data_IF_018925412579
#
_entry.id   IF_018925412579
#
_cell.length_a   1.000
_cell.length_b   1.000
_cell.length_c   1.000
_cell.angle_alpha   90.00
_cell.angle_beta   90.00
_cell.angle_gamma   90.00
#
_symmetry.space_group_name_H-M   'P 1'
#
loop_
_entity.id
_entity.type
_entity.pdbx_description
1 polymer ?
#
# COMPACT_ATOMS: atom_id res chain seq x y z
N UNK A 1 -9.72 -9.21 10.32
CA UNK A 1 -8.04 -9.70 10.08
C UNK A 1 -7.50 -7.72 9.81
N UNK A 2 -6.72 -7.42 10.81
CA UNK A 2 -5.60 -7.27 10.97
C UNK A 2 -4.26 -7.40 9.92
N UNK A 3 -4.33 -6.76 8.99
CA UNK A 3 -3.22 -7.37 7.81
C UNK A 3 -1.80 -6.33 8.51
N UNK A 4 -1.46 -6.48 9.47
CA UNK A 4 0.01 -6.01 10.14
C UNK A 4 0.64 -6.86 9.32
N UNK A 5 0.93 -6.31 8.19
CA UNK A 5 2.79 -7.07 7.94
C UNK A 5 3.85 -5.67 8.80
N UNK A 6 3.78 -7.08 10.06
CA UNK A 6 4.80 -6.13 10.94
C UNK A 6 6.23 -6.96 11.02
N UNK A 7 6.98 -5.87 10.09
CA UNK A 7 8.43 -5.97 10.10
C UNK A 7 9.22 -6.13 11.57
N UNK A 8 8.67 -5.64 12.81
CA UNK A 8 8.80 -6.03 14.06
C UNK A 8 7.81 -6.70 14.79
N UNK A 9 7.51 -7.93 15.52
CA UNK A 9 7.15 -7.91 16.49
C UNK A 9 5.54 -7.22 16.88
N UNK A 10 4.31 -8.15 17.34
CA UNK A 10 3.18 -7.59 16.65
C UNK A 10 2.97 -6.52 17.98
N UNK A 11 3.62 -6.08 19.26
CA UNK A 11 3.38 -5.16 19.88
C UNK A 11 4.29 -3.35 19.58
N UNK A 12 4.96 -4.24 18.75
CA UNK A 12 5.49 -2.43 17.99
C UNK A 12 4.40 -2.04 17.15
N UNK A 13 3.98 -2.91 15.85
CA UNK A 13 2.84 -2.16 14.95
C UNK A 13 2.01 -1.85 15.83
N UNK A 14 1.41 -2.14 16.72
CA UNK A 14 0.08 -1.00 17.45
C UNK A 14 0.12 -0.51 18.39
N UNK A 15 1.66 0.26 19.11
CA UNK A 15 2.44 1.39 19.87
C UNK A 15 3.00 2.60 18.58
N UNK A 16 3.28 1.92 17.60
CA UNK A 16 3.42 3.32 16.59
C UNK A 16 3.02 3.28 15.23
N UNK A 17 1.62 2.40 15.28
CA UNK A 17 0.63 3.47 14.52
C UNK A 17 0.36 4.29 13.92
N UNK A 18 0.00 5.35 14.95
CA UNK A 18 -0.40 6.90 15.05
C UNK A 18 0.94 7.62 13.84
N UNK A 19 2.57 7.13 14.90
CA UNK A 19 3.69 7.79 14.45
C UNK A 19 3.95 7.53 12.97
N UNK A 20 3.65 6.16 12.47
CA UNK A 20 4.17 5.75 11.40
C UNK A 20 3.27 6.60 9.94
N UNK A 21 1.76 6.56 10.42
CA UNK A 21 0.85 7.62 9.18
C UNK A 21 1.34 8.93 9.71
N UNK A 22 1.90 9.43 10.24
CA UNK A 22 2.56 11.02 10.48
C UNK A 22 3.05 11.49 9.13
N UNK A 23 2.31 12.75 8.64
CA UNK A 23 2.83 13.16 7.92
C UNK A 23 4.64 13.51 7.91
N UNK A 24 5.49 13.33 8.55
CA UNK A 24 6.46 13.56 8.68
C UNK A 24 7.14 11.98 8.67
N UNK A 25 6.51 10.87 8.75
CA UNK A 25 6.94 9.98 8.30
C UNK A 25 6.72 9.98 6.96
N UNK A 26 5.85 10.44 6.46
CA UNK A 26 5.36 10.17 5.07
C UNK A 26 5.61 10.44 4.19
N UNK A 27 6.14 11.91 4.18
CA UNK A 27 7.22 12.26 3.44
C UNK A 27 8.63 11.78 3.32
N UNK A 28 9.08 10.65 4.20
CA UNK A 28 10.34 10.10 4.40
C UNK A 28 10.17 8.71 3.87
N UNK A 29 9.08 8.15 3.68
CA UNK A 29 8.92 6.59 3.12
C UNK A 29 9.28 6.34 1.75
N UNK A 30 9.31 6.96 0.26
CA UNK A 30 9.10 6.59 -0.84
C UNK A 30 10.43 7.34 -0.87
N UNK A 31 11.17 8.88 -0.47
CA UNK A 31 12.65 8.85 -0.62
C UNK A 31 13.68 7.41 -0.36
N UNK A 32 13.11 6.75 1.19
CA UNK A 32 14.13 5.72 1.62
C UNK A 32 13.81 4.35 0.59
N UNK A 33 12.57 3.87 0.09
CA UNK A 33 12.12 3.13 0.21
C UNK A 33 13.00 3.05 -1.78
N UNK A 34 13.29 4.32 -2.00
CA UNK A 34 14.02 4.50 -3.56
C UNK A 34 15.48 3.74 -3.19
N UNK A 35 16.06 3.89 -2.17
CA UNK A 35 17.59 3.63 -1.86
C UNK A 35 17.77 1.95 -2.24
N UNK A 36 18.15 1.46 -3.52
CA UNK A 36 18.36 0.01 -3.86
C UNK A 36 18.91 -0.94 -2.70
N UNK A 37 19.68 -0.57 -2.34
CA UNK A 37 20.14 -1.65 -1.13
C UNK A 37 19.01 -1.74 -0.13
N UNK A 38 17.81 -0.66 0.32
CA UNK A 38 17.10 -0.84 1.25
C UNK A 38 15.94 -1.80 0.43
N UNK A 39 15.84 -1.37 -0.62
CA UNK A 39 14.49 -2.27 -1.35
C UNK A 39 14.98 -3.62 -1.30
N UNK A 40 16.39 -3.67 -1.58
CA UNK A 40 16.81 -5.28 -2.15
C UNK A 40 16.22 -6.06 -1.18
N UNK A 41 16.87 -5.95 0.31
CA UNK A 41 16.85 -6.44 2.04
C UNK A 41 15.16 -6.34 2.43
N UNK A 42 14.46 -5.42 1.56
CA UNK A 42 12.95 -5.33 2.14
C UNK A 42 12.28 -6.49 0.81
N UNK A 43 12.27 -6.70 0.01
CA UNK A 43 12.01 -7.26 -0.98
C UNK A 43 12.45 -8.55 -0.61
N UNK A 44 13.56 -9.29 -0.19
CA UNK A 44 14.33 -10.65 0.32
C UNK A 44 13.28 -11.03 1.65
N UNK A 45 13.52 -9.78 2.79
CA UNK A 45 12.13 -10.30 3.62
C UNK A 45 10.56 -10.67 3.20
N UNK A 46 10.65 -9.65 2.27
CA UNK A 46 9.23 -9.88 2.18
C UNK A 46 8.42 -11.35 1.07
N UNK A 47 9.60 -11.69 0.43
CA UNK A 47 9.73 -13.38 0.00
C UNK A 47 9.64 -14.25 1.21
N UNK A 48 10.34 -14.20 2.09
CA UNK A 48 11.01 -15.25 3.13
C UNK A 48 9.72 -14.72 3.78
N UNK A 49 8.87 -14.30 4.10
CA UNK A 49 7.44 -13.93 4.64
C UNK A 49 6.45 -14.91 4.09
N UNK A 50 6.43 -14.68 2.86
CA UNK A 50 5.67 -15.24 1.67
C UNK A 50 5.87 -16.82 1.69
N UNK A 51 6.80 -17.47 1.55
CA UNK A 51 6.85 -18.97 1.65
C UNK A 51 6.21 -19.93 2.24
N UNK A 52 5.77 -19.36 3.60
CA UNK A 52 4.48 -20.43 3.92
C UNK A 52 3.32 -20.33 3.39
N UNK A 53 3.14 -19.10 2.37
CA UNK A 53 2.15 -19.24 1.94
C UNK A 53 0.61 -18.75 2.95
N UNK A 54 -0.49 -18.55 2.42
CA UNK A 54 -1.54 -18.01 3.17
C UNK A 54 -1.76 -17.01 3.98
N UNK A 55 -0.83 -15.73 2.96
CA UNK A 55 -0.34 -13.91 3.08
C UNK A 55 -0.88 -13.45 2.29
N UNK A 56 -1.90 -12.20 2.73
CA UNK A 56 -1.90 -11.04 2.21
C UNK A 56 -0.90 -10.02 2.44
N UNK A 57 -0.46 -9.27 1.37
CA UNK A 57 0.24 -8.37 1.88
C UNK A 57 0.10 -7.19 0.28
N UNK A 58 0.25 -5.78 0.95
CA UNK A 58 0.15 -4.99 0.55
C UNK A 58 1.42 -4.06 -0.06
N UNK A 59 1.53 -3.14 -1.39
CA UNK A 59 2.63 -2.63 -1.73
C UNK A 59 2.86 -1.86 -2.69
N UNK A 60 3.92 -1.80 -3.56
CA UNK A 60 4.00 -0.80 -4.39
C UNK A 60 4.33 -1.62 -5.79
N UNK A 61 5.21 -2.64 -5.21
CA UNK A 61 6.06 -3.80 -6.20
C UNK A 61 5.64 -5.08 -6.12
N UNK A 62 4.85 -5.69 -4.84
CA UNK A 62 4.35 -7.09 -4.38
C UNK A 62 4.18 -7.69 -5.39
N UNK A 63 2.84 -7.35 -6.45
CA UNK A 63 2.81 -8.04 -7.46
C UNK A 63 3.42 -8.30 -8.89
N UNK A 64 4.82 -7.78 -9.11
CA UNK A 64 5.68 -7.37 -9.87
C UNK A 64 6.80 -7.65 -9.70
N UNK A 65 7.47 -7.94 -8.15
CA UNK A 65 9.01 -8.39 -7.54
C UNK A 65 8.75 -9.16 -6.41
N UNK A 66 7.86 -8.72 -5.53
CA UNK A 66 7.86 -9.69 -4.13
C UNK A 66 7.59 -10.78 -4.65
N UNK A 67 6.20 -10.79 -5.06
CA UNK A 67 5.39 -12.31 -5.51
C UNK A 67 4.85 -11.96 -7.02
N UNK A 68 5.63 -12.42 -8.03
CA UNK A 68 5.16 -12.36 -9.33
C UNK A 68 4.13 -13.66 -9.78
N UNK A 69 4.41 -14.59 -8.73
CA UNK A 69 3.52 -15.66 -9.08
C UNK A 69 2.44 -15.68 -8.09
N UNK A 70 1.53 -14.40 -7.85
CA UNK A 70 0.59 -14.52 -6.86
C UNK A 70 -0.70 -14.85 -7.46
N UNK A 71 -0.74 -15.65 -6.40
CA UNK A 71 -2.43 -16.78 -7.03
C UNK A 71 -3.27 -15.27 -7.42
N UNK A 72 -3.42 -14.38 -6.46
CA UNK A 72 -4.33 -13.57 -7.06
C UNK A 72 -3.72 -12.09 -6.82
N UNK A 73 -3.66 -11.23 -7.82
CA UNK A 73 -3.18 -10.03 -8.10
C UNK A 73 -3.91 -8.82 -7.81
N UNK A 74 -4.21 -7.65 -7.00
CA UNK A 74 -4.99 -6.93 -7.71
C UNK A 74 -4.41 -5.69 -7.74
N UNK A 75 -4.24 -4.76 -8.55
CA UNK A 75 -4.08 -3.18 -8.72
C UNK A 75 -5.04 -1.93 -7.66
N UNK A 76 -4.73 -1.69 -6.96
CA UNK A 76 -5.77 -0.70 -6.25
C UNK A 76 -5.33 0.73 -6.90
N UNK A 77 -6.38 1.59 -7.49
CA UNK A 77 -5.92 3.08 -7.60
C UNK A 77 -7.04 3.66 -7.53
N UNK A 78 -6.98 5.44 -7.15
CA UNK A 78 -7.81 6.55 -7.14
C UNK A 78 -7.30 7.29 -7.52
N UNK A 79 -8.45 8.48 -7.94
CA UNK A 79 -7.21 9.93 -8.21
C UNK A 79 -6.29 10.76 -6.76
N UNK A 80 -5.82 11.25 -7.24
CA UNK A 80 -4.43 11.82 -6.33
C UNK A 80 -5.45 12.58 -5.29
N UNK A 81 -6.58 13.58 -6.21
CA UNK A 81 -7.19 13.98 -5.45
C UNK A 81 -8.48 13.49 -3.88
N UNK A 82 -8.41 12.37 -4.66
CA UNK A 82 -9.64 11.77 -3.46
C UNK A 82 -8.86 10.95 -2.67
N UNK A 83 -7.73 10.42 -2.53
CA UNK A 83 -6.86 9.67 -2.12
C UNK A 83 -6.55 10.67 -0.95
N UNK A 84 -5.73 12.46 -1.45
CA UNK A 84 -5.56 13.85 -0.50
C UNK A 84 -6.60 13.38 0.54
N UNK A 85 -8.19 13.99 -0.31
CA UNK A 85 -9.65 14.54 0.45
C UNK A 85 -9.76 13.00 1.37
N UNK A 86 -9.86 11.88 1.70
CA UNK A 86 -9.59 10.85 2.51
C UNK A 86 -8.40 11.26 3.97
N UNK A 87 -7.20 11.60 3.20
CA UNK A 87 -6.35 11.63 4.59
C UNK A 87 -6.57 12.92 5.26
N UNK A 88 -7.37 13.71 4.30
CA UNK A 88 -7.64 15.23 5.13
C UNK A 88 -8.50 15.11 5.91
N UNK A 89 -9.36 14.24 5.60
CA UNK A 89 -10.48 13.53 6.36
C UNK A 89 -10.04 12.89 7.57
N UNK A 90 -9.69 11.70 7.25
CA UNK A 90 -9.17 10.98 8.37
C UNK A 90 -8.14 11.86 9.57
N UNK A 91 -7.38 12.64 9.04
CA UNK A 91 -6.62 13.53 10.14
C UNK A 91 -7.52 14.67 11.08
N UNK A 92 -8.38 15.34 10.63
CA UNK A 92 -9.43 16.27 10.98
C UNK A 92 -10.16 14.93 11.69
N UNK A 93 -10.72 14.10 11.25
CA UNK A 93 -11.41 13.53 12.64
C UNK A 93 -10.67 13.07 13.81
N UNK A 94 -9.24 13.02 13.64
CA UNK A 94 -8.98 12.57 15.13
C UNK A 94 -7.89 14.21 15.17
N UNK A 95 -8.50 15.17 15.03
CA UNK A 95 -8.43 16.35 16.07
C UNK A 95 -7.14 17.06 15.36
N UNK A 96 -6.43 16.64 14.20
CA UNK A 96 -5.13 16.83 13.90
C UNK A 96 -5.27 18.20 12.78
N UNK A 97 -4.18 19.45 13.08
CA UNK A 97 -4.14 20.15 11.76
C UNK A 97 -3.83 19.56 10.80
N UNK A 98 -4.49 20.00 9.40
CA UNK A 98 -4.28 19.65 8.17
C UNK A 98 -4.89 20.14 7.28
N UNK A 99 -4.00 20.43 6.29
CA UNK A 99 -3.93 21.20 4.98
C UNK A 99 -3.95 20.63 3.83
N UNK A 100 -5.00 20.28 3.19
CA UNK A 100 -5.31 19.45 2.03
C UNK A 100 -4.89 19.84 0.73
N UNK A 101 -3.85 21.15 0.31
CA UNK A 101 -3.18 21.57 -0.45
C UNK A 101 -1.70 20.88 -0.30
N UNK A 102 -1.08 20.45 0.99
CA UNK A 102 0.05 19.58 1.76
C UNK A 102 -0.22 18.67 1.45
N UNK A 103 -1.26 17.59 1.50
CA UNK A 103 -1.62 16.45 1.70
C UNK A 103 -1.53 16.30 0.35
N UNK A 104 -2.24 16.64 -0.55
CA UNK A 104 -2.20 16.37 -2.31
C UNK A 104 -1.03 16.41 -2.59
N UNK A 105 0.02 17.75 -2.12
CA UNK A 105 1.31 17.60 -2.94
C UNK A 105 1.99 16.37 -2.35
N UNK A 106 1.96 16.46 -1.61
CA UNK A 106 2.59 14.92 -1.15
C UNK A 106 2.47 13.51 -1.13
N UNK A 107 0.64 13.79 -1.72
CA UNK A 107 0.63 12.20 -2.46
C UNK A 107 1.31 12.50 -3.77
N UNK A 108 0.74 13.50 -4.57
CA UNK A 108 1.54 13.13 -5.94
C UNK A 108 3.17 13.41 -6.12
N UNK A 109 3.86 13.72 -5.13
CA UNK A 109 5.36 13.82 -5.06
C UNK A 109 5.57 12.05 -4.84
N UNK A 110 5.23 11.49 -3.55
CA UNK A 110 5.29 10.22 -3.46
C UNK A 110 4.77 9.55 -4.64
N UNK A 111 4.10 9.74 -5.59
CA UNK A 111 3.42 8.90 -6.66
C UNK A 111 4.64 8.91 -7.79
N UNK A 112 4.83 9.91 -7.84
CA UNK A 112 6.12 10.58 -8.79
C UNK A 112 7.33 9.77 -8.37
N UNK A 113 7.72 9.60 -6.97
CA UNK A 113 8.68 8.70 -6.56
C UNK A 113 8.58 7.35 -7.18
N UNK A 114 7.67 7.14 -6.49
CA UNK A 114 7.34 5.57 -6.49
C UNK A 114 6.78 5.01 -8.27
N UNK A 115 6.53 5.66 -8.75
CA UNK A 115 6.71 5.63 -10.33
C UNK A 115 8.15 5.19 -10.84
N UNK A 116 8.55 6.34 -11.23
CA UNK A 116 9.89 7.00 -11.64
C UNK A 116 11.01 6.55 -10.73
N UNK A 117 10.99 5.27 -9.93
CA UNK A 117 12.21 4.83 -9.04
C UNK A 117 13.16 4.13 -10.03
N UNK A 118 14.50 3.94 -10.44
CA UNK A 118 14.93 2.88 -10.71
C UNK A 118 14.97 1.58 -10.64
N UNK A 119 14.82 1.03 -9.12
CA UNK A 119 14.78 0.02 -8.68
C UNK A 119 13.21 -0.24 -7.87
N UNK A 120 12.74 -1.23 -8.62
CA UNK A 120 11.03 -1.91 -8.34
C UNK A 120 10.12 -0.44 -8.60
N UNK A 121 9.83 -0.28 -9.92
CA UNK A 121 8.79 1.24 -9.23
C UNK A 121 7.36 0.15 -9.79
N UNK A 122 6.70 1.42 -9.00
CA UNK A 122 5.45 0.85 -9.28
C UNK A 122 4.69 0.90 -10.46
N UNK A 123 4.75 -0.79 -10.90
CA UNK A 123 3.52 -0.63 -11.88
C UNK A 123 2.75 -2.01 -11.65
N UNK A 124 1.30 -1.70 -12.89
CA UNK A 124 0.66 -2.90 -12.71
C UNK A 124 1.05 -4.40 -13.47
N UNK A 125 1.15 -5.67 -12.62
CA UNK A 125 1.36 -6.64 -12.98
C UNK A 125 0.58 -7.13 -14.46
N UNK A 126 1.20 -7.67 -15.61
CA UNK A 126 0.28 -7.93 -16.18
C UNK A 126 -1.32 -8.82 -15.88
N UNK A 127 -0.94 -9.73 -15.23
CA UNK A 127 -2.15 -10.38 -14.53
C UNK A 127 -3.12 -9.72 -13.06
N UNK A 128 -2.76 -8.66 -13.13
CA UNK A 128 -3.04 -7.58 -12.09
C UNK A 128 -4.30 -7.01 -12.65
N UNK A 129 -5.25 -7.68 -11.82
CA UNK A 129 -6.98 -7.57 -11.72
C UNK A 129 -7.16 -5.49 -11.27
N UNK A 130 -7.59 -4.70 -12.05
CA UNK A 130 -7.45 -3.61 -11.85
C UNK A 130 -8.90 -2.91 -10.95
N UNK A 131 -8.61 -2.62 -10.10
CA UNK A 131 -9.77 -1.88 -8.86
C UNK A 131 -9.46 -0.45 -8.81
N UNK A 132 -10.41 0.06 -9.75
CA UNK A 132 -10.49 1.73 -9.14
C UNK A 132 -11.49 2.05 -8.12
N UNK A 133 -10.77 2.42 -7.10
CA UNK A 133 -11.99 2.55 -5.86
C UNK A 133 -12.07 3.79 -5.63
N UNK A 134 -11.82 5.08 -6.80
CA UNK A 134 -12.25 6.62 -6.72
C UNK A 134 -13.48 6.56 -5.90
N UNK A 135 -14.52 5.78 -6.46
CA UNK A 135 -16.30 6.32 -6.21
C UNK A 135 -16.81 5.07 -4.90
N UNK A 136 -16.20 4.46 -4.89
CA UNK A 136 -16.39 3.02 -3.56
C UNK A 136 -16.44 3.44 -2.40
N UNK A 137 -17.81 3.14 -2.33
CA UNK A 137 -17.94 2.65 -0.27
C UNK A 137 -16.73 1.94 0.39
N UNK A 138 -16.25 1.90 1.64
CA UNK A 138 -15.55 0.45 2.05
C UNK A 138 -16.50 -0.42 1.86
N UNK A 139 -17.95 -0.35 2.30
CA UNK A 139 -18.50 -1.82 2.12
C UNK A 139 -18.56 -2.36 0.87
N UNK A 140 -18.61 -2.18 -0.68
CA UNK A 140 -18.87 -2.13 -1.61
C UNK A 140 -17.27 -2.77 -2.08
N UNK A 141 -16.41 -1.94 -1.65
CA UNK A 141 -15.00 -2.09 -2.20
C UNK A 141 -14.40 -3.53 -1.11
N UNK A 142 -15.07 -3.82 -0.23
CA UNK A 142 -15.01 -5.07 0.72
C UNK A 142 -15.00 -6.37 0.19
N UNK A 143 -16.61 -5.79 -0.85
CA UNK A 143 -17.51 -7.16 -0.82
C UNK A 143 -16.99 -7.69 -2.44
N UNK A 144 -16.23 -6.85 -3.21
CA UNK A 144 -15.62 -6.64 -4.28
C UNK A 144 -14.46 -7.51 -4.06
N UNK A 145 -13.60 -7.45 -3.17
CA UNK A 145 -12.27 -8.39 -3.11
C UNK A 145 -12.37 -9.44 -2.54
N UNK A 146 -13.51 -9.58 -1.56
CA UNK A 146 -14.70 -10.94 -1.38
C UNK A 146 -14.61 -11.77 -2.29
N UNK A 147 -15.57 -11.66 -3.41
CA UNK A 147 -15.65 -11.68 -4.45
C UNK A 147 -14.51 -12.59 -5.15
N UNK A 148 -13.56 -11.81 -5.63
CA UNK A 148 -11.92 -11.85 -6.05
C UNK A 148 -11.86 -12.67 -5.87
N UNK A 149 -11.22 -13.34 -4.22
CA UNK A 149 -10.75 -13.70 -3.73
C UNK A 149 -11.34 -15.22 -3.41
N UNK A 150 -12.60 -15.27 -3.23
CA UNK A 150 -13.33 -16.82 -3.33
C UNK A 150 -13.32 -17.43 -4.68
N UNK A 151 -12.89 -16.45 -5.52
CA UNK A 151 -13.03 -16.99 -7.08
C UNK A 151 -11.39 -17.79 -7.29
N UNK A 152 -10.69 -16.99 -7.11
CA UNK A 152 -9.03 -17.85 -7.02
C UNK A 152 -9.11 -18.93 -5.58
N UNK A 153 -10.34 -19.08 -4.73
CA UNK A 153 -9.60 -20.05 -4.20
C UNK A 153 -10.30 -21.36 -4.58
N UNK A 154 -11.42 -20.98 -5.37
CA UNK A 154 -12.39 -22.23 -6.19
C UNK A 154 -12.24 -22.52 -7.52
N UNK A 155 -11.11 -21.53 -7.78
CA UNK A 155 -10.96 -21.91 -9.48
C UNK A 155 -9.47 -23.17 -9.69
#
# INVERSE_FOLDING_TARGET
YEISACLVGSEMCIRDRDAIRSMEVSSHVSPIAALGFVREALVKQQQEMGKAKGIVMDGRDIGTVVFPDAELKIFVTASAAIRAQRRYDELRSKGQEASYEKILENVEERDRIDQTREVSPLRQADDAILLDNSHMSIAEQKKWLTEKFQAAING
#
